data_IF_405325791215
#
_entry.id   IF_405325791215
#
_cell.length_a   1.000
_cell.length_b   1.000
_cell.length_c   1.000
_cell.angle_alpha   90.00
_cell.angle_beta   90.00
_cell.angle_gamma   90.00
#
_symmetry.space_group_name_H-M   'P 1'
#
loop_
_entity.id
_entity.type
_entity.pdbx_description
1 polymer ?
#
# COMPACT_ATOMS: atom_id res chain seq x y z
N UNK A 1 -29.62 -7.31 -25.68
CA UNK A 1 -28.73 -7.36 -24.41
C UNK A 1 -27.35 -7.06 -24.40
N UNK A 2 -26.54 -6.11 -24.02
CA UNK A 2 -25.20 -5.34 -24.12
C UNK A 2 -24.50 -6.34 -22.96
N UNK A 3 -23.45 -7.02 -23.46
CA UNK A 3 -23.01 -7.79 -22.40
C UNK A 3 -21.53 -6.69 -21.82
N UNK A 4 -21.99 -6.22 -20.89
CA UNK A 4 -20.90 -5.38 -20.48
C UNK A 4 -19.60 -6.02 -20.47
N UNK A 5 -18.37 -5.66 -20.82
CA UNK A 5 -16.94 -6.43 -20.85
C UNK A 5 -16.62 -6.42 -19.06
N UNK A 6 -16.65 -7.32 -18.29
CA UNK A 6 -15.71 -7.32 -17.29
C UNK A 6 -14.34 -7.20 -17.60
N UNK A 7 -14.49 -5.69 -17.82
CA UNK A 7 -12.60 -5.45 -17.98
C UNK A 7 -12.26 -5.69 -15.91
N UNK A 8 -12.15 -7.02 -15.60
CA UNK A 8 -11.62 -7.03 -14.75
C UNK A 8 -9.97 -6.53 -15.19
N UNK A 9 -10.02 -5.15 -14.78
CA UNK A 9 -8.82 -3.95 -14.49
C UNK A 9 -7.99 -4.89 -14.19
N UNK A 10 -7.12 -5.57 -14.33
CA UNK A 10 -5.68 -5.87 -14.26
C UNK A 10 -4.97 -4.59 -13.61
N UNK A 11 -5.28 -4.35 -12.16
CA UNK A 11 -5.02 -3.25 -11.86
C UNK A 11 -3.47 -3.74 -11.26
N UNK A 12 -2.55 -3.02 -11.78
CA UNK A 12 -1.46 -2.22 -11.23
C UNK A 12 -1.53 -1.95 -9.93
N UNK A 13 -0.79 -3.00 -9.11
CA UNK A 13 -1.25 -2.23 -7.60
C UNK A 13 -0.49 -2.49 -6.76
N UNK A 14 0.06 -1.47 -5.63
CA UNK A 14 1.19 -1.66 -4.87
C UNK A 14 0.20 -1.17 -3.18
N UNK A 15 0.92 -2.03 -2.51
CA UNK A 15 0.30 -2.01 -1.10
C UNK A 15 1.21 -1.62 -0.30
N UNK A 16 0.97 -1.42 0.82
CA UNK A 16 1.32 -0.83 2.19
C UNK A 16 1.54 -2.05 3.28
N UNK A 17 2.40 -2.04 3.76
CA UNK A 17 2.41 -3.47 4.93
C UNK A 17 3.23 -2.68 5.99
N UNK A 18 2.46 -1.77 6.98
CA UNK A 18 3.10 -1.64 8.03
C UNK A 18 3.65 -2.36 8.99
N UNK A 19 4.92 -2.01 9.73
CA UNK A 19 5.02 -2.53 10.76
C UNK A 19 4.93 -1.50 11.97
N UNK A 20 4.58 -2.31 13.38
CA UNK A 20 3.90 -1.11 13.99
C UNK A 20 4.55 -1.45 15.32
N UNK A 21 4.72 -0.55 16.48
CA UNK A 21 5.18 -0.36 17.47
C UNK A 21 3.94 -1.50 18.83
N UNK A 22 3.18 -2.58 18.57
CA UNK A 22 2.05 -3.10 19.10
C UNK A 22 0.67 -2.80 18.39
N UNK A 23 0.02 -3.52 18.14
CA UNK A 23 -1.45 -3.53 18.19
C UNK A 23 -1.30 -3.93 16.03
N UNK A 24 -2.89 -3.11 15.60
CA UNK A 24 -2.37 -2.72 14.44
C UNK A 24 -3.00 -1.68 14.55
N UNK A 25 -2.39 -1.25 12.70
CA UNK A 25 -3.32 0.06 12.12
C UNK A 25 -4.23 -0.17 11.44
N UNK A 26 -5.43 0.88 11.78
CA UNK A 26 -6.78 0.91 10.98
C UNK A 26 -6.71 2.11 10.19
N UNK A 27 -5.70 2.45 9.04
CA UNK A 27 -5.92 3.34 8.34
C UNK A 27 -6.15 2.92 6.66
N UNK A 28 -7.34 3.84 6.07
CA UNK A 28 -7.61 3.67 4.73
C UNK A 28 -6.32 3.39 4.10
N UNK A 29 -5.27 4.43 4.17
CA UNK A 29 -4.02 4.11 3.36
C UNK A 29 -3.74 2.69 3.52
N UNK A 30 -3.69 2.12 4.56
CA UNK A 30 -3.07 0.25 4.77
C UNK A 30 -4.18 -0.34 3.47
N UNK A 31 -5.61 0.03 3.86
CA UNK A 31 -6.28 -1.00 2.72
C UNK A 31 -6.36 -0.33 1.41
N UNK A 32 -5.92 0.91 0.76
CA UNK A 32 -5.79 1.34 -0.18
C UNK A 32 -4.58 0.33 -0.87
N UNK A 33 -4.85 0.52 -2.65
CA UNK A 33 -4.03 -0.20 -3.39
C UNK A 33 -3.22 1.08 -4.62
N UNK A 34 -2.71 1.31 -4.81
CA UNK A 34 -1.26 2.64 -5.15
C UNK A 34 -1.40 2.04 -6.95
N UNK A 35 -1.87 2.42 -7.97
CA UNK A 35 -1.09 2.88 -9.08
C UNK A 35 0.14 2.30 -9.46
N UNK A 36 1.12 3.25 -8.28
CA UNK A 36 2.76 3.49 -8.88
C UNK A 36 2.93 3.52 -7.63
N UNK A 37 4.77 2.94 -7.31
CA UNK A 37 5.46 3.27 -6.60
C UNK A 37 5.60 4.74 -5.69
N UNK A 38 5.61 5.58 -6.86
CA UNK A 38 5.61 6.91 -6.06
C UNK A 38 4.49 7.30 -5.74
N UNK A 39 3.26 6.83 -5.54
CA UNK A 39 1.52 6.71 -5.11
C UNK A 39 1.94 6.36 -3.78
N UNK A 40 2.57 5.35 -3.48
CA UNK A 40 2.68 4.49 -2.43
C UNK A 40 3.49 4.98 -1.37
N UNK A 41 4.55 5.72 -1.94
CA UNK A 41 5.59 6.41 -1.24
C UNK A 41 5.30 7.79 -0.60
N UNK A 42 4.57 8.34 -1.49
CA UNK A 42 3.77 9.67 -0.59
C UNK A 42 2.50 9.34 0.42
N UNK A 43 1.82 7.77 0.29
CA UNK A 43 1.04 7.60 1.22
C UNK A 43 1.79 6.84 1.94
N UNK A 44 3.19 6.32 2.24
CA UNK A 44 3.59 5.94 3.26
C UNK A 44 3.95 7.12 3.82
N UNK A 45 4.44 8.17 3.67
CA UNK A 45 4.83 9.66 4.62
C UNK A 45 3.94 9.68 5.37
N UNK A 46 2.96 9.88 4.98
CA UNK A 46 1.13 10.25 5.41
C UNK A 46 1.00 8.66 6.45
N UNK A 47 1.09 8.04 6.42
CA UNK A 47 0.40 7.27 7.08
C UNK A 47 1.63 6.69 8.11
N UNK A 48 2.98 6.89 8.20
CA UNK A 48 3.97 7.60 9.11
C UNK A 48 3.63 8.65 10.11
N UNK A 49 3.51 10.04 9.39
CA UNK A 49 3.14 10.95 9.87
C UNK A 49 1.78 10.97 10.88
N UNK A 50 0.64 10.20 10.35
CA UNK A 50 -0.69 10.24 10.89
C UNK A 50 -0.43 9.22 12.11
N UNK A 51 0.45 8.23 11.78
CA UNK A 51 0.19 7.23 12.75
C UNK A 51 1.78 6.94 13.68
N UNK A 52 2.42 7.40 14.99
CA UNK A 52 3.02 7.46 15.69
C UNK A 52 3.93 6.20 16.24
N UNK A 53 2.58 4.97 16.03
CA UNK A 53 3.34 3.82 16.33
C UNK A 53 4.15 2.75 15.02
N UNK A 54 3.67 3.73 13.62
CA UNK A 54 4.57 2.81 12.69
C UNK A 54 6.22 3.07 12.71
N UNK A 55 6.90 2.23 12.58
CA UNK A 55 8.20 2.37 12.74
C UNK A 55 8.91 1.95 11.45
N UNK A 56 8.33 1.28 9.80
CA UNK A 56 8.39 1.49 9.14
C UNK A 56 6.85 0.42 7.94
N UNK A 57 7.41 1.18 6.78
CA UNK A 57 6.59 0.27 6.11
C UNK A 57 7.01 -0.27 4.51
N UNK A 58 6.34 -1.27 4.44
CA UNK A 58 6.67 -1.65 2.98
C UNK A 58 6.04 -1.75 1.96
N UNK A 59 6.49 -1.69 1.41
CA UNK A 59 5.69 -1.62 0.19
C UNK A 59 6.19 -2.76 -1.03
N UNK A 60 4.97 -3.55 -1.39
CA UNK A 60 4.57 -4.16 -2.43
C UNK A 60 4.13 -4.29 -3.40
N UNK A 61 4.49 -5.10 -4.39
CA UNK A 61 3.45 -5.13 -5.54
C UNK A 61 2.67 -6.19 -6.09
N UNK A 62 1.55 -6.29 -5.50
CA UNK A 62 0.34 -7.19 -5.74
C UNK A 62 0.03 -7.76 -7.11
N UNK A 63 0.39 -6.52 -8.33
CA UNK A 63 0.18 -7.17 -9.59
C UNK A 63 1.18 -8.65 -9.90
N UNK A 64 2.65 -8.82 -9.61
CA UNK A 64 3.46 -9.32 -9.86
C UNK A 64 3.73 -10.29 -8.69
N UNK A 65 2.68 -10.79 -8.06
CA UNK A 65 2.76 -11.86 -6.66
C UNK A 65 2.99 -11.19 -5.57
N UNK A 66 3.20 -10.03 -5.10
CA UNK A 66 3.30 -9.74 -4.03
C UNK A 66 4.65 -9.64 -3.51
N UNK A 67 5.64 -8.80 -4.45
CA UNK A 67 7.02 -8.98 -4.92
C UNK A 67 7.21 -7.54 -3.87
N UNK A 68 8.08 -7.98 -3.04
CA UNK A 68 8.79 -6.81 -2.63
C UNK A 68 9.14 -5.49 -3.05
N UNK A 69 8.91 -4.55 -3.02
CA UNK A 69 9.71 -3.25 -3.61
C UNK A 69 10.63 -2.54 -2.85
N UNK A 70 10.25 -2.08 -1.58
CA UNK A 70 10.82 -1.36 -1.07
C UNK A 70 10.45 -1.19 0.61
N UNK A 71 11.48 -0.73 1.79
CA UNK A 71 11.15 -0.64 2.95
C UNK A 71 11.46 1.21 2.78
N UNK A 72 10.70 1.87 3.52
CA UNK A 72 10.87 3.17 4.00
C UNK A 72 10.26 3.31 5.81
N UNK A 73 11.42 3.39 6.37
CA UNK A 73 11.54 3.91 7.67
C UNK A 73 11.47 4.91 8.55
N UNK A 74 10.53 5.37 9.76
CA UNK A 74 10.25 6.28 10.14
C UNK A 74 11.93 6.93 10.97
N UNK A 75 12.38 8.21 10.14
CA UNK A 75 13.55 8.85 10.94
C UNK A 75 13.16 9.80 12.10
#
# INVERSE_FOLDING_TARGET
>A
MRIEPKNGTSATMFKLIPTVRGGAVNSALVSAKYATVEAAREATKALIHENARVTRVMIVDVANGSKFVEWIERS
#
